data_IF_937500326835
#
_entry.id   IF_937500326835
#
_cell.length_a   1.000
_cell.length_b   1.000
_cell.length_c   1.000
_cell.angle_alpha   90.00
_cell.angle_beta   90.00
_cell.angle_gamma   90.00
#
_symmetry.space_group_name_H-M   'P 1'
#
loop_
_entity.id
_entity.type
_entity.pdbx_description
1 polymer ?
#
# COMPACT_ATOMS: atom_id res chain seq x y z
N UNK A 1 -8.00 15.77 3.89
CA UNK A 1 -6.31 16.07 4.54
C UNK A 1 -5.77 16.05 5.11
N UNK A 2 -5.90 15.55 6.33
CA UNK A 2 -4.82 14.99 7.69
C UNK A 2 -3.93 13.47 6.93
N UNK A 3 -4.18 12.64 5.93
CA UNK A 3 -3.64 11.98 5.83
C UNK A 3 -2.79 12.34 4.75
N UNK A 4 -3.23 13.44 3.98
CA UNK A 4 -1.79 13.65 2.96
C UNK A 4 -0.68 14.20 3.51
N UNK A 5 -1.07 15.38 4.79
CA UNK A 5 -0.07 15.73 5.82
C UNK A 5 0.74 14.59 6.00
N UNK A 6 0.50 13.32 6.89
CA UNK A 6 1.34 12.53 7.17
C UNK A 6 1.93 11.86 6.30
N UNK A 7 1.46 11.58 5.34
CA UNK A 7 2.03 11.18 3.80
C UNK A 7 3.18 11.90 3.27
N UNK A 8 3.05 13.11 3.18
CA UNK A 8 3.68 14.15 2.76
C UNK A 8 5.02 14.21 3.96
N UNK A 9 5.04 14.53 4.96
CA UNK A 9 5.57 14.10 6.11
C UNK A 9 6.28 12.91 5.90
N UNK A 10 5.96 11.83 6.37
CA UNK A 10 6.51 10.53 6.09
C UNK A 10 7.82 10.24 4.82
N UNK A 11 7.42 10.91 3.61
CA UNK A 11 8.20 11.04 2.15
C UNK A 11 8.94 11.90 2.67
N UNK A 12 9.13 12.65 3.40
CA UNK A 12 10.26 13.89 3.69
C UNK A 12 10.74 13.50 4.38
N UNK A 13 10.30 12.91 5.57
CA UNK A 13 11.64 12.13 6.92
C UNK A 13 12.51 10.79 5.99
N UNK A 14 12.04 9.85 4.99
CA UNK A 14 12.68 8.86 3.87
C UNK A 14 13.52 9.64 3.10
N UNK A 15 13.28 11.09 2.54
CA UNK A 15 13.87 11.63 1.52
C UNK A 15 15.39 12.34 2.28
N UNK A 16 14.96 12.79 3.46
CA UNK A 16 15.94 13.41 4.56
C UNK A 16 16.72 12.49 5.00
N UNK A 17 16.31 11.53 5.35
CA UNK A 17 17.26 10.18 5.73
C UNK A 17 17.94 9.90 4.81
N UNK A 18 17.82 9.46 3.43
CA UNK A 18 18.13 8.97 2.41
C UNK A 18 19.64 9.92 2.27
N UNK A 19 19.62 11.28 2.01
CA UNK A 19 19.94 12.37 1.49
C UNK A 19 21.54 12.48 2.55
N UNK A 20 21.03 12.30 3.85
CA UNK A 20 22.21 12.36 4.83
C UNK A 20 22.35 11.09 5.29
N UNK A 21 22.38 9.54 4.29
CA UNK A 21 22.95 8.44 4.50
C UNK A 21 23.17 7.46 3.07
N UNK A 22 23.75 8.68 1.96
CA UNK A 22 24.05 8.19 0.59
C UNK A 22 25.78 7.45 1.01
N UNK A 23 26.68 7.64 1.27
CA UNK A 23 27.76 7.50 1.91
C UNK A 23 27.68 6.05 2.35
N UNK A 24 27.43 5.97 2.98
CA UNK A 24 27.20 4.55 3.82
C UNK A 24 27.30 3.63 3.05
N UNK A 25 28.19 2.29 3.19
CA UNK A 25 27.93 1.00 2.69
C UNK A 25 27.50 -0.15 3.64
N UNK A 26 26.38 -1.11 2.98
CA UNK A 26 26.23 -2.12 3.98
C UNK A 26 26.54 -3.64 3.71
N UNK A 27 26.62 -4.15 4.61
CA UNK A 27 26.26 -5.78 4.08
C UNK A 27 25.11 -6.34 3.97
N UNK A 28 24.46 -6.98 3.04
CA UNK A 28 22.82 -7.47 3.18
C UNK A 28 23.12 -9.01 3.12
N UNK A 29 22.52 -8.96 4.11
CA UNK A 29 22.45 -10.64 4.21
C UNK A 29 20.78 -11.03 4.46
N UNK A 30 21.13 -11.56 2.23
CA UNK A 30 19.16 -11.99 1.80
C UNK A 30 18.92 -13.34 2.65
N UNK A 31 19.93 -14.14 2.74
CA UNK A 31 19.42 -16.01 2.84
C UNK A 31 20.54 -16.11 3.75
N UNK A 32 20.53 -17.20 4.24
CA UNK A 32 22.05 -18.26 4.70
C UNK A 32 22.76 -18.17 3.51
N UNK A 33 23.90 -17.88 4.06
CA UNK A 33 25.01 -17.94 2.89
C UNK A 33 24.79 -17.14 1.85
N UNK A 34 23.83 -16.49 2.03
CA UNK A 34 23.89 -15.35 0.83
C UNK A 34 23.92 -13.70 0.91
N UNK A 35 25.18 -13.40 0.99
CA UNK A 35 25.42 -12.09 1.11
C UNK A 35 26.10 -11.19 0.15
N UNK A 36 25.48 -9.93 0.38
CA UNK A 36 25.73 -8.91 -0.66
C UNK A 36 26.82 -7.76 0.09
N UNK A 37 27.84 -7.41 -0.52
CA UNK A 37 28.89 -6.50 0.21
C UNK A 37 28.59 -5.21 -0.49
N UNK A 38 29.23 -3.96 0.01
CA UNK A 38 29.11 -3.21 0.05
C UNK A 38 28.25 -2.09 -0.75
N UNK A 39 27.26 -2.45 -0.39
CA UNK A 39 25.64 -2.09 -1.07
C UNK A 39 25.38 -1.02 -0.49
N UNK A 40 24.94 0.28 -0.93
CA UNK A 40 24.57 1.59 -0.66
C UNK A 40 23.45 1.53 0.15
N UNK A 41 23.74 2.15 1.36
CA UNK A 41 22.28 2.29 2.32
C UNK A 41 21.30 2.75 1.78
N UNK A 42 21.21 4.47 1.18
CA UNK A 42 20.38 4.54 0.16
C UNK A 42 19.38 3.82 -0.96
N UNK A 43 20.22 2.86 -1.21
CA UNK A 43 19.32 1.77 -2.61
C UNK A 43 18.55 0.76 -1.79
N UNK A 44 19.33 0.27 -0.48
CA UNK A 44 18.74 -0.59 0.37
C UNK A 44 17.14 -0.05 0.70
N UNK A 45 17.23 1.08 0.98
CA UNK A 45 15.82 2.05 1.66
C UNK A 45 15.06 2.32 0.47
N UNK A 46 15.48 3.16 -0.42
CA UNK A 46 14.36 2.64 -1.59
C UNK A 46 13.95 1.76 -2.26
N UNK A 47 14.44 0.94 -2.32
CA UNK A 47 13.90 -0.36 -2.56
C UNK A 47 12.86 -1.15 -1.65
N UNK A 48 13.29 -1.02 -0.41
CA UNK A 48 12.42 -1.61 0.91
C UNK A 48 11.20 -0.43 0.83
N UNK A 49 11.16 1.05 0.93
CA UNK A 49 10.10 1.61 1.11
C UNK A 49 9.75 1.08 0.06
N UNK A 50 9.87 1.46 -1.70
CA UNK A 50 9.13 1.19 -2.79
C UNK A 50 8.51 -0.27 -2.76
N UNK A 51 8.54 -1.21 -2.10
CA UNK A 51 8.20 -2.47 -1.73
C UNK A 51 7.01 -2.74 -0.53
N UNK A 52 7.72 -1.83 0.17
CA UNK A 52 6.69 -1.44 1.12
C UNK A 52 5.13 -0.82 0.60
N UNK A 53 5.33 0.28 0.23
CA UNK A 53 4.09 1.15 -0.89
C UNK A 53 3.42 0.14 -1.75
N UNK A 54 4.14 -0.57 -2.80
CA UNK A 54 3.38 -1.28 -4.00
C UNK A 54 2.83 -2.54 -2.96
N UNK A 55 2.74 -2.85 -2.29
CA UNK A 55 2.07 -4.29 -1.34
C UNK A 55 0.98 -3.44 -0.37
N UNK A 56 1.31 -2.34 -0.08
CA UNK A 56 -0.16 -1.30 0.40
C UNK A 56 -1.33 -0.87 -0.35
N UNK A 57 -0.25 -0.75 -1.78
CA UNK A 57 -1.22 -0.57 -2.94
C UNK A 57 -2.27 -1.70 -3.46
N UNK A 58 -1.16 -2.59 -3.10
CA UNK A 58 -2.47 -3.78 -3.43
C UNK A 58 -3.12 -4.63 -2.73
N UNK A 59 -2.63 -4.21 -1.81
CA UNK A 59 -4.07 -4.59 -0.58
C UNK A 59 -4.88 -3.44 -0.74
N UNK A 60 -4.82 -2.05 -1.37
CA UNK A 60 -5.70 -1.42 -1.02
C UNK A 60 -6.67 -1.94 -2.21
N UNK A 61 -6.13 -2.08 -3.14
CA UNK A 61 -6.90 -2.75 -4.57
C UNK A 61 -7.85 -4.22 -4.43
N UNK A 62 -6.99 -5.22 -3.27
CA UNK A 62 -8.05 -6.05 -2.85
C UNK A 62 -9.23 -5.58 -2.20
N UNK A 63 -8.91 -4.89 -0.94
CA UNK A 63 -9.89 -4.15 -0.54
C UNK A 63 -11.31 -3.34 -1.35
N UNK A 64 -10.70 -2.40 -2.27
CA UNK A 64 -11.57 -2.10 -3.13
C UNK A 64 -12.50 -2.87 -4.08
N UNK A 65 -11.98 -3.88 -4.27
CA UNK A 65 -12.81 -4.78 -5.39
C UNK A 65 -13.55 -5.43 -4.31
N UNK A 66 -13.27 -6.03 -3.14
CA UNK A 66 -14.30 -6.53 -2.43
C UNK A 66 -15.48 -5.40 -2.11
N UNK A 67 -15.35 -4.13 -1.83
CA UNK A 67 -16.13 -3.41 -1.39
C UNK A 67 -16.99 -2.96 -2.56
N UNK A 68 -16.74 -2.98 -3.93
CA UNK A 68 -17.63 -3.10 -4.75
C UNK A 68 -18.47 -4.14 -5.30
N UNK A 69 -17.83 -5.18 -5.28
CA UNK A 69 -19.20 -6.48 -5.16
C UNK A 69 -20.34 -6.47 -3.65
N UNK A 70 -19.37 -6.31 -2.80
CA UNK A 70 -20.75 -5.60 -1.63
C UNK A 70 -21.72 -4.41 -2.01
N UNK A 71 -21.47 -3.49 -2.45
CA UNK A 71 -22.07 -2.62 -2.94
C UNK A 71 -23.16 -3.04 -4.09
N UNK A 72 -22.83 -4.02 -5.37
CA UNK A 72 -23.33 -4.49 -6.39
C UNK A 72 -24.72 -5.54 -5.69
N UNK A 73 -23.97 -6.28 -4.78
CA UNK A 73 -24.95 -7.21 -4.34
C UNK A 73 -26.16 -6.67 -3.38
N UNK A 74 -25.71 -5.77 -2.57
CA UNK A 74 -26.79 -4.52 -1.85
C UNK A 74 -27.44 -3.95 -2.79
N UNK A 75 -27.32 -3.52 -3.83
CA UNK A 75 -28.41 -3.03 -4.86
C UNK A 75 -29.16 -3.86 -5.37
N UNK A 76 -28.51 -5.14 -5.63
CA UNK A 76 -29.66 -6.25 -6.29
C UNK A 76 -30.60 -6.47 -5.17
N UNK A 77 -30.22 -6.36 -3.83
CA UNK A 77 -31.21 -6.61 -2.52
C UNK A 77 -31.99 -5.75 -2.82
N UNK A 78 -31.73 -4.36 -2.60
CA UNK A 78 -32.68 -3.20 -2.70
C UNK A 78 -33.88 -3.32 -3.56
N UNK A 79 -33.28 -3.71 -4.64
CA UNK A 79 -34.01 -3.75 -6.35
C UNK A 79 -35.46 -5.05 -5.79
N UNK A 80 -34.66 -6.07 -5.49
CA UNK A 80 -35.79 -7.26 -5.32
C UNK A 80 -36.69 -6.58 -4.18
N UNK A 81 -36.50 -6.36 -3.21
CA UNK A 81 -37.40 -5.95 -2.40
C UNK A 81 -37.81 -4.77 -2.80
N UNK A 82 -37.76 -3.88 -3.22
CA UNK A 82 -38.81 -2.79 -3.96
C UNK A 82 -40.08 -3.28 -5.09
N UNK A 83 -39.30 -4.39 -6.09
CA UNK A 83 -40.06 -5.12 -6.66
C UNK A 83 -41.16 -5.92 -5.90
N UNK A 84 -41.05 -6.61 -4.95
CA UNK A 84 -41.71 -7.64 -3.68
C UNK A 84 -42.69 -6.50 -3.06
N UNK A 85 -42.35 -5.20 -2.72
CA UNK A 85 -43.71 -4.16 -2.08
C UNK A 85 -44.26 -3.89 -2.75
N UNK A 86 -44.10 -3.69 -4.49
CA UNK A 86 -45.08 -2.94 -5.78
C UNK A 86 -46.12 -4.36 -5.85
N UNK A 87 -45.72 -5.52 -5.99
CA UNK A 87 -46.72 -6.95 -6.07
C UNK A 87 -47.97 -6.86 -4.51
N UNK A 88 -47.34 -6.40 -4.16
CA UNK A 88 -48.18 -6.47 -2.52
C UNK A 88 -49.24 -5.75 -2.31
N UNK A 89 -49.31 -4.50 -2.87
CA UNK A 89 -50.51 -3.53 -3.27
C UNK A 89 -51.27 -3.35 -4.57
#
# INVERSE_FOLDING_TARGET
MFRLIVWLILILVVVFFVVFNVDPKVKLHLLPGVTLENIPLALVIIISFTLGVLFGIMVSITQMIKLKLEIRKLHKEVEVKDEDSKQTF
#
